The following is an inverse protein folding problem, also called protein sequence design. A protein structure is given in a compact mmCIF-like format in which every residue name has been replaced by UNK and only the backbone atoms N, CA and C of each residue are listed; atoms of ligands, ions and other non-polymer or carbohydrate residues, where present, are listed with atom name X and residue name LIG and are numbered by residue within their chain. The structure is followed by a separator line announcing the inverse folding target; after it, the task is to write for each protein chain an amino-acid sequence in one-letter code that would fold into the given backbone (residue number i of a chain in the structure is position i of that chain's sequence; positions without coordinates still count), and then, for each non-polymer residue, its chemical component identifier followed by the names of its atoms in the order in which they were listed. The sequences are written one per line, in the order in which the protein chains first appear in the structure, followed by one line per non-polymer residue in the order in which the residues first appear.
data_IF_167819793778
#
_entry.id   IF_167819793778
#
_cell.length_a   1.000
_cell.length_b   1.000
_cell.length_c   1.000
_cell.angle_alpha   90.00
_cell.angle_beta   90.00
_cell.angle_gamma   90.00
#
_symmetry.space_group_name_H-M   'P 1'
#
loop_
_entity.id
_entity.type
_entity.pdbx_description
1 polymer ?
#
# COMPACT_ATOMS: atom_id res chain seq x y z
N UNK A 1 -13.91 43.36 23.03
CA UNK A 1 -12.97 42.80 22.86
C UNK A 1 -13.35 41.47 21.97
N UNK A 2 -13.28 41.10 21.39
CA UNK A 2 -13.11 39.65 20.60
C UNK A 2 -12.27 39.05 19.92
N UNK A 3 -11.46 37.95 20.22
CA UNK A 3 -10.41 37.30 20.15
C UNK A 3 -10.75 36.89 18.55
N UNK A 4 -10.12 37.21 17.69
CA UNK A 4 -9.86 37.31 16.11
C UNK A 4 -8.94 35.91 16.16
N UNK A 5 -9.76 34.70 16.30
CA UNK A 5 -9.27 33.38 15.89
C UNK A 5 -8.54 33.42 14.10
N UNK A 6 -6.86 33.04 14.57
CA UNK A 6 -6.67 32.83 12.96
C UNK A 6 -6.55 31.29 12.95
N UNK A 7 -7.60 31.38 11.26
CA UNK A 7 -7.66 30.45 10.30
C UNK A 7 -6.51 30.13 9.95
N UNK A 8 -5.49 29.43 10.04
CA UNK A 8 -4.39 28.89 10.15
C UNK A 8 -5.41 27.95 7.95
N UNK A 9 -5.44 28.43 7.15
CA UNK A 9 -5.25 27.66 5.70
C UNK A 9 -3.94 26.90 5.81
N UNK A 10 -3.90 25.67 6.60
CA UNK A 10 -3.22 24.78 5.34
C UNK A 10 -2.85 24.05 4.21
N UNK A 11 -2.85 25.10 3.01
CA UNK A 11 -2.25 24.61 2.04
C UNK A 11 -1.54 23.57 2.12
N UNK A 12 -2.11 22.26 1.92
CA UNK A 12 -1.47 21.05 1.37
C UNK A 12 -1.17 21.54 -0.18
N UNK A 13 -0.02 21.54 -0.48
CA UNK A 13 0.32 20.86 -1.60
C UNK A 13 -0.22 19.67 -1.95
N UNK A 14 -1.27 19.78 -2.68
CA UNK A 14 -1.95 18.12 -3.56
C UNK A 14 -0.63 17.73 -4.39
N UNK A 15 -0.17 16.58 -4.01
CA UNK A 15 0.44 15.75 -5.30
C UNK A 15 -0.40 15.26 -6.27
N UNK A 16 -0.36 15.86 -7.33
CA UNK A 16 -1.81 15.43 -8.50
C UNK A 16 -0.97 15.23 -9.79
N UNK A 17 -1.34 14.04 -9.85
CA UNK A 17 -1.06 12.73 -11.13
C UNK A 17 -1.90 13.40 -12.53
N UNK A 18 -1.01 13.13 -13.52
CA UNK A 18 -1.42 13.55 -14.41
C UNK A 18 -2.48 12.48 -15.35
N UNK A 19 -3.81 11.91 -14.92
CA UNK A 19 -4.20 11.12 -14.97
C UNK A 19 -4.31 10.46 -16.58
N UNK A 20 -3.94 12.00 -17.54
CA UNK A 20 -4.33 11.82 -19.33
C UNK A 20 -2.65 11.41 -19.67
N UNK A 21 -1.82 11.26 -18.75
CA UNK A 21 -0.50 10.45 -18.76
C UNK A 21 -0.23 8.83 -18.55
N UNK A 22 -1.17 8.75 -17.59
CA UNK A 22 -1.62 7.43 -16.89
C UNK A 22 0.03 7.44 -16.10
N UNK A 23 0.00 8.28 -15.13
CA UNK A 23 0.84 8.77 -14.20
C UNK A 23 0.37 7.18 -12.85
N UNK A 24 1.86 7.34 -12.03
CA UNK A 24 0.69 6.18 -11.36
C UNK A 24 2.04 6.11 -10.45
N UNK A 25 1.87 6.40 -8.91
CA UNK A 25 2.64 6.44 -7.62
C UNK A 25 2.16 4.94 -6.88
N UNK A 26 2.67 3.63 -6.65
CA UNK A 26 2.26 2.03 -6.68
C UNK A 26 3.04 2.15 -5.26
N UNK A 27 2.68 1.52 -4.23
CA UNK A 27 2.70 1.42 -2.64
C UNK A 27 2.21 0.11 -2.18
N UNK A 28 2.93 -0.74 -1.99
CA UNK A 28 3.05 -1.88 -1.32
C UNK A 28 2.57 -1.79 0.01
N UNK A 29 1.56 -2.48 0.51
CA UNK A 29 1.48 -2.80 1.96
C UNK A 29 1.27 -3.69 2.47
N UNK A 30 2.57 -4.01 3.41
CA UNK A 30 3.16 -5.57 3.91
C UNK A 30 2.62 -5.25 5.38
N UNK A 31 2.18 -6.26 6.19
CA UNK A 31 2.11 -6.09 8.02
C UNK A 31 1.19 -7.55 8.03
N UNK A 32 1.08 -8.05 9.17
CA UNK A 32 1.16 -9.36 10.17
C UNK A 32 -0.39 -9.42 10.06
N UNK A 33 -1.50 -7.71 10.19
CA UNK A 33 -2.73 -8.30 10.49
C UNK A 33 -3.47 -7.22 9.28
N UNK A 34 -4.41 -7.92 8.81
CA UNK A 34 -4.84 -7.40 7.84
C UNK A 34 -6.07 -6.37 8.54
N UNK A 35 -6.71 -6.44 9.44
CA UNK A 35 -7.17 -5.12 10.05
C UNK A 35 -6.35 -3.74 10.78
N UNK A 36 -5.19 -3.84 10.38
CA UNK A 36 -4.53 -2.82 10.57
C UNK A 36 -4.31 -2.36 9.19
N UNK A 37 -3.65 -3.15 8.46
CA UNK A 37 -3.98 -2.90 7.04
C UNK A 37 -5.22 -2.48 6.05
N UNK A 38 -6.07 -2.56 6.47
CA UNK A 38 -7.79 -2.14 6.14
C UNK A 38 -7.47 -1.19 6.63
N UNK A 39 -7.50 -0.26 7.91
CA UNK A 39 -7.48 0.60 8.57
C UNK A 39 -6.44 1.56 8.22
N UNK A 40 -5.58 1.28 7.65
CA UNK A 40 -4.43 2.18 6.44
C UNK A 40 -5.16 2.71 5.26
N UNK A 41 -6.25 1.45 4.94
CA UNK A 41 -6.63 1.94 3.48
C UNK A 41 -7.80 2.77 3.88
N UNK A 42 -8.45 2.59 4.85
CA UNK A 42 -9.92 3.24 5.25
C UNK A 42 -9.37 4.83 5.35
N UNK A 43 -8.31 4.97 6.04
CA UNK A 43 -7.69 6.70 6.26
C UNK A 43 -7.10 7.00 5.17
N UNK A 44 -6.52 6.38 4.68
CA UNK A 44 -5.81 7.02 3.00
C UNK A 44 -7.27 7.34 2.10
N UNK A 45 -8.43 6.01 1.95
CA UNK A 45 -9.11 6.72 0.78
C UNK A 45 -10.27 7.35 1.11
N UNK A 46 -10.12 7.55 2.70
CA UNK A 46 -11.06 8.42 3.88
C UNK A 46 -12.31 8.01 3.49
N UNK A 47 -13.74 8.92 3.59
CA UNK A 47 -14.94 8.20 3.45
C UNK A 47 -15.58 7.69 1.91
N UNK A 48 -14.54 7.95 0.77
CA UNK A 48 -14.84 7.54 -0.70
C UNK A 48 -14.87 6.12 -0.66
N UNK A 49 -14.54 5.05 0.48
CA UNK A 49 -14.50 3.49 0.18
C UNK A 49 -13.51 2.95 -0.84
N UNK A 50 -12.71 1.94 -0.42
CA UNK A 50 -11.73 1.63 -1.69
C UNK A 50 -12.27 1.01 -2.95
N UNK A 51 -11.84 1.53 -3.66
CA UNK A 51 -12.32 0.95 -5.18
C UNK A 51 -11.11 0.59 -6.49
N UNK A 52 -11.95 -0.44 -6.64
CA UNK A 52 -10.68 -1.36 -7.62
C UNK A 52 -10.00 -0.31 -9.30
N UNK A 53 -9.89 -0.90 -9.86
CA UNK A 53 -9.05 -0.31 -11.04
C UNK A 53 -10.34 0.23 -12.01
N UNK A 54 -11.42 -0.62 -11.77
CA UNK A 54 -12.89 -0.23 -12.67
C UNK A 54 -13.55 0.70 -11.99
N UNK A 55 -12.84 0.95 -10.98
CA UNK A 55 -14.02 2.16 -10.31
C UNK A 55 -15.05 1.10 -9.37
N UNK A 56 -14.94 -0.12 -9.19
CA UNK A 56 -16.01 -0.58 -8.36
C UNK A 56 -15.68 -0.27 -7.11
N UNK A 57 -16.82 -0.69 -6.31
CA UNK A 57 -16.56 -0.72 -4.48
C UNK A 57 -15.82 -1.64 -4.17
N UNK A 58 -15.08 -1.81 -3.26
CA UNK A 58 -14.17 -3.27 -2.64
C UNK A 58 -14.55 -2.88 -1.27
N UNK A 59 -14.41 -4.16 -0.29
CA UNK A 59 -15.10 -4.10 0.98
C UNK A 59 -13.92 -3.71 1.48
N UNK A 60 -14.54 -3.00 2.65
CA UNK A 60 -13.41 -2.69 4.06
C UNK A 60 -12.60 -3.89 4.21
N UNK A 61 -13.54 -5.13 4.37
CA UNK A 61 -13.18 -6.47 4.70
C UNK A 61 -12.07 -6.87 3.35
N UNK A 62 -10.62 -6.73 3.72
CA UNK A 62 -9.51 -7.23 2.62
C UNK A 62 -9.33 -8.72 2.65
N UNK A 63 -9.61 -9.55 3.88
CA UNK A 63 -9.96 -10.98 3.53
C UNK A 63 -10.94 -11.55 3.26
N UNK A 64 -12.18 -10.54 3.63
CA UNK A 64 -13.55 -11.10 2.62
C UNK A 64 -13.57 -11.52 1.03
N UNK A 65 -12.42 -11.42 -0.01
CA UNK A 65 -12.50 -10.98 -1.09
C UNK A 65 -11.93 -12.59 -1.69
N UNK A 66 -11.53 -13.36 -0.72
CA UNK A 66 -11.04 -14.75 -1.08
C UNK A 66 -10.13 -14.87 -2.57
N UNK A 67 -9.21 -14.20 -2.72
CA UNK A 67 -8.61 -14.37 -3.99
C UNK A 67 -7.51 -12.88 -3.18
N UNK A 68 -6.65 -13.95 -2.86
CA UNK A 68 -5.25 -13.33 -1.68
C UNK A 68 -4.64 -13.11 -3.48
N UNK A 69 -4.56 -12.24 -4.02
CA UNK A 69 -3.45 -11.78 -5.37
C UNK A 69 -3.11 -10.75 -5.16
N UNK A 70 -1.79 -10.21 -4.35
CA UNK A 70 -0.96 -9.26 -4.78
C UNK A 70 -1.09 -8.05 -6.04
N UNK A 71 -1.50 -8.39 -7.02
CA UNK A 71 -1.81 -7.98 -8.26
C UNK A 71 -2.73 -7.11 -8.27
N UNK A 72 -3.71 -7.65 -7.43
CA UNK A 72 -5.08 -6.45 -7.46
C UNK A 72 -4.78 -4.70 -7.32
N UNK A 73 -5.56 -4.14 -7.97
CA UNK A 73 -4.89 -2.66 -7.61
C UNK A 73 -5.98 -1.90 -7.02
N UNK A 74 -5.93 -1.51 -6.01
CA UNK A 74 -6.61 -0.57 -5.12
C UNK A 74 -6.32 0.88 -5.06
N UNK A 75 -7.34 1.58 -5.75
CA UNK A 75 -7.10 2.95 -6.68
C UNK A 75 -7.57 4.13 -5.50
N UNK A 76 -7.08 4.79 -5.04
CA UNK A 76 -7.56 6.33 -4.52
C UNK A 76 -8.74 6.80 -5.19
N UNK A 77 -9.90 6.83 -4.13
CA UNK A 77 -11.26 6.65 -5.08
C UNK A 77 -11.59 8.97 -5.76
N UNK A 78 -10.28 9.23 -5.06
CA UNK A 78 -10.43 11.14 -5.60
C UNK A 78 -9.40 11.24 -6.38
N UNK A 79 -8.61 9.92 -6.64
CA UNK A 79 -6.97 10.43 -7.26
C UNK A 79 -6.46 8.86 -7.61
N UNK A 80 -6.40 8.39 -8.75
CA UNK A 80 -6.88 7.35 -9.29
C UNK A 80 -5.03 7.18 -9.35
N UNK A 81 -3.95 8.09 -9.57
CA UNK A 81 -2.64 8.10 -9.79
C UNK A 81 -2.16 7.59 -8.58
N UNK A 82 -2.56 7.33 -7.34
CA UNK A 82 -2.46 6.53 -6.14
C UNK A 82 -2.94 5.06 -6.39
N UNK A 83 -2.19 4.28 -6.12
CA UNK A 83 -2.21 2.70 -6.44
C UNK A 83 -1.66 1.99 -5.62
N UNK A 84 -2.71 0.95 -4.47
CA UNK A 84 -2.34 0.28 -3.51
C UNK A 84 -2.11 -1.19 -3.67
N UNK A 85 -1.25 -1.92 -3.77
CA UNK A 85 -0.93 -3.20 -2.87
C UNK A 85 -1.42 -4.13 -1.75
N UNK A 86 -1.49 -4.97 -1.72
CA UNK A 86 -2.09 -5.44 -0.01
C UNK A 86 -1.24 -6.72 -0.17
N UNK A 87 -0.02 -7.22 0.36
CA UNK A 87 0.64 -8.56 0.84
C UNK A 87 -0.72 -8.99 1.73
N UNK A 88 -1.16 -10.18 1.33
CA UNK A 88 -2.11 -10.65 2.74
C UNK A 88 -1.49 -11.33 4.00
N UNK A 89 -1.91 -11.16 4.93
CA UNK A 89 -1.64 -11.36 6.33
C UNK A 89 -0.49 -12.83 6.45
N UNK A 90 0.48 -13.03 6.82
CA UNK A 90 1.24 -14.11 6.99
C UNK A 90 0.58 -15.12 7.82
N UNK A 91 0.23 -15.97 7.25
CA UNK A 91 -0.03 -16.95 8.52
C UNK A 91 0.86 -17.45 8.28
N UNK A 92 0.79 -17.97 10.24
CA UNK A 92 2.16 -19.21 10.79
C UNK A 92 2.31 -20.53 10.12
N UNK A 93 3.18 -20.53 9.09
CA UNK A 93 3.57 -21.82 7.80
C UNK A 93 3.67 -21.82 6.67
N UNK A 94 3.02 -20.51 6.39
CA UNK A 94 2.89 -20.54 4.78
C UNK A 94 4.25 -19.84 4.26
N UNK A 95 5.23 -20.23 4.15
CA UNK A 95 5.90 -20.19 3.10
C UNK A 95 5.98 -19.59 1.72
N UNK A 96 4.88 -18.93 1.10
CA UNK A 96 4.25 -19.34 -0.25
C UNK A 96 4.12 -17.12 0.00
N UNK A 97 3.68 -16.79 0.87
CA UNK A 97 2.89 -15.42 0.95
C UNK A 97 4.31 -14.60 1.16
N UNK A 98 5.81 -15.11 1.76
CA UNK A 98 7.27 -14.28 1.07
C UNK A 98 7.63 -14.68 0.12
N UNK A 99 7.32 -15.93 -0.60
CA UNK A 99 7.85 -15.86 -1.69
C UNK A 99 7.20 -14.99 -2.92
N UNK A 100 5.71 -14.86 -2.74
CA UNK A 100 5.08 -13.74 -3.51
C UNK A 100 5.06 -12.84 -3.59
N UNK A 101 5.12 -12.41 -2.01
CA UNK A 101 5.63 -10.49 -1.56
C UNK A 101 7.04 -10.48 -2.24
N UNK A 102 8.12 -11.18 -2.53
CA UNK A 102 9.82 -10.79 -3.20
C UNK A 102 9.17 -11.01 -4.57
N UNK A 103 8.32 -12.25 -4.84
CA UNK A 103 8.38 -12.04 -6.70
C UNK A 103 7.77 -10.60 -6.90
N UNK A 104 6.71 -10.47 -6.08
CA UNK A 104 6.35 -9.20 -6.86
C UNK A 104 6.73 -7.93 -6.82
N UNK A 105 7.88 -7.81 -5.60
CA UNK A 105 8.82 -6.85 -5.43
C UNK A 105 9.97 -6.69 -6.98
N UNK A 106 10.53 -7.85 -6.94
CA UNK A 106 10.93 -8.34 -7.91
C UNK A 106 11.16 -7.95 -9.29
N UNK A 107 9.50 -8.32 -9.27
CA UNK A 107 8.86 -8.10 -10.70
C UNK A 107 8.79 -6.51 -10.98
N UNK A 108 7.85 -5.75 -9.83
CA UNK A 108 7.75 -4.41 -9.71
C UNK A 108 8.97 -3.51 -10.13
N UNK A 109 10.00 -3.66 -9.03
CA UNK A 109 10.88 -3.30 -9.40
C UNK A 109 11.94 -3.03 -10.80
N UNK A 110 11.55 -4.62 -11.81
CA UNK A 110 12.26 -4.90 -12.57
C UNK A 110 11.53 -4.28 -13.90
N UNK A 111 10.71 -3.29 -14.04
CA UNK A 111 9.88 -2.96 -14.81
C UNK A 111 10.67 -1.82 -15.63
N UNK A 112 10.47 -1.18 -16.82
CA UNK A 112 10.79 -0.46 -17.04
C UNK A 112 10.25 0.83 -17.25
N UNK A 113 9.02 0.65 -17.64
CA UNK A 113 7.96 2.11 -17.05
C UNK A 113 7.79 2.25 -16.14
N UNK A 114 8.10 3.74 -15.62
CA UNK A 114 7.57 4.02 -14.63
C UNK A 114 6.16 3.87 -13.53
N UNK A 115 5.38 3.91 -14.73
CA UNK A 115 3.97 3.86 -13.87
C UNK A 115 4.07 2.24 -13.51
N UNK A 116 4.68 1.55 -13.84
CA UNK A 116 4.20 0.12 -13.33
C UNK A 116 5.29 -0.47 -12.60
N UNK A 117 5.80 0.36 -12.08
CA UNK A 117 7.04 0.10 -10.91
C UNK A 117 6.54 0.55 -9.38
N UNK A 118 6.72 -0.95 -8.61
CA UNK A 118 6.92 0.02 -7.18
C UNK A 118 7.64 1.24 -6.67
N UNK A 119 7.20 2.22 -5.80
CA UNK A 119 7.50 3.28 -5.41
C UNK A 119 7.60 3.75 -3.96
N UNK A 120 7.37 3.01 -3.53
CA UNK A 120 7.13 2.88 -1.98
C UNK A 120 6.29 1.61 -1.44
N UNK A 121 6.69 1.11 0.09
CA UNK A 121 6.48 0.21 0.73
C UNK A 121 6.53 0.28 2.24
N UNK A 122 5.27 0.16 2.36
CA UNK A 122 4.68 0.45 3.42
C UNK A 122 4.57 -0.45 4.35
N UNK A 123 5.65 -0.70 6.05
CA UNK A 123 5.85 -1.88 6.33
C UNK A 123 5.03 -2.05 7.97
N UNK A 124 3.78 -2.28 7.86
CA UNK A 124 2.88 -2.31 9.50
C UNK A 124 3.59 -3.11 10.43
N UNK A 125 4.53 -2.70 11.49
CA UNK A 125 4.63 -3.66 12.37
C UNK A 125 3.92 -3.55 13.43
N UNK A 126 3.52 -4.84 14.05
CA UNK A 126 2.82 -4.72 15.25
C UNK A 126 3.30 -3.82 17.10
N UNK A 127 2.65 -3.28 17.53
CA UNK A 127 2.89 -2.10 18.17
C UNK A 127 2.91 -3.22 19.34
N UNK A 128 3.83 -4.17 19.73
CA UNK A 128 4.05 -4.80 21.06
C UNK A 128 4.98 -6.05 20.82
N UNK A 129 5.09 -6.64 21.99
CA UNK A 129 6.15 -7.97 22.15
C UNK A 129 6.16 -9.28 20.91
N UNK A 130 5.33 -8.92 20.14
CA UNK A 130 5.09 -9.80 18.80
C UNK A 130 6.25 -9.30 17.60
N UNK A 131 6.97 -8.94 17.86
CA UNK A 131 8.56 -8.01 17.14
C UNK A 131 8.92 -9.66 16.32
N UNK A 132 8.44 -10.77 17.50
CA UNK A 132 9.51 -12.08 16.37
C UNK A 132 8.76 -12.57 14.78
N UNK A 133 9.56 -12.61 13.88
CA UNK A 133 9.10 -13.35 12.72
C UNK A 133 7.94 -12.98 11.56
N UNK A 134 8.29 -11.48 11.08
CA UNK A 134 8.13 -11.41 10.20
C UNK A 134 10.03 -11.28 9.34
N UNK A 135 9.64 -12.45 8.19
CA UNK A 135 11.12 -12.66 7.65
C UNK A 135 12.20 -12.44 8.02
N UNK A 136 13.57 -12.01 8.78
CA UNK A 136 14.36 -11.82 8.37
C UNK A 136 14.77 -11.74 6.90
N UNK A 137 14.52 -12.57 6.01
CA UNK A 137 14.53 -12.93 4.20
C UNK A 137 13.76 -11.43 3.82
N UNK A 138 12.65 -11.25 4.37
CA UNK A 138 11.95 -10.04 4.09
C UNK A 138 13.05 -8.79 3.83
N UNK A 139 13.39 -8.51 4.72
CA UNK A 139 13.88 -7.47 5.37
C UNK A 139 15.65 -7.51 4.42
N UNK A 140 16.01 -8.70 4.37
CA UNK A 140 17.32 -8.84 3.46
C UNK A 140 16.63 -8.08 2.39
N UNK A 141 15.88 -9.18 1.63
CA UNK A 141 15.21 -8.71 0.34
C UNK A 141 14.95 -6.90 -0.16
N UNK A 142 15.09 -6.65 1.18
CA UNK A 142 14.79 -5.26 0.58
C UNK A 142 15.55 -3.96 0.76
N UNK A 143 16.25 -4.79 2.08
CA UNK A 143 17.96 -4.09 2.15
C UNK A 143 18.77 -4.36 0.90
N UNK A 144 18.74 -5.59 0.30
CA UNK A 144 19.44 -5.63 -0.83
C UNK A 144 19.02 -4.69 -2.15
N UNK A 145 17.63 -5.05 -2.59
CA UNK A 145 17.15 -4.09 -3.38
C UNK A 145 17.32 -2.74 -3.74
N UNK A 146 17.48 -2.21 -1.99
CA UNK A 146 17.83 -0.59 -1.98
C UNK A 146 19.30 -0.04 -1.93
N UNK A 147 20.18 -1.52 -2.36
CA UNK A 147 21.65 -1.61 -2.89
C UNK A 147 22.11 -1.37 -4.19
N UNK A 148 21.33 -1.60 -4.91
CA UNK A 148 21.48 -1.59 -6.34
C UNK A 148 21.19 -0.82 -7.08
N UNK A 149 20.33 -0.02 -6.48
CA UNK A 149 19.38 1.70 -7.18
C UNK A 149 20.66 2.70 -7.24
#
# INVERSE_FOLDING_TARGET
MSETRLQTSKTHSSITFDENKGERFRILIIGNDDAVKSTIFQKVCNSGGLKDRMGNLISADLQAHGEHNIEKEIVHPADVGFVFHNSCGFEPGDSDELTKVTEFIAERVGRTDLRDRLHAIWYCLPSGDRSSTLLPTAMEFIKNAAAEG
#
